data_IF_951846766098
#
_entry.id   IF_951846766098
#
_cell.length_a   1.000
_cell.length_b   1.000
_cell.length_c   1.000
_cell.angle_alpha   90.00
_cell.angle_beta   90.00
_cell.angle_gamma   90.00
#
_symmetry.space_group_name_H-M   'P 1'
#
loop_
_entity.id
_entity.type
_entity.pdbx_description
1 polymer ?
#
# COMPACT_ATOMS: atom_id res chain seq x y z
N UNK A 1 -17.69 -20.19 36.61
CA UNK A 1 -17.77 -19.73 35.57
C UNK A 1 -16.80 -18.85 35.11
N UNK A 2 -15.74 -18.39 36.24
CA UNK A 2 -14.52 -18.06 35.38
C UNK A 2 -13.35 -19.28 34.84
N UNK A 3 -13.66 -20.27 35.22
CA UNK A 3 -12.98 -21.12 34.25
C UNK A 3 -13.42 -21.73 33.16
N UNK A 4 -14.59 -21.55 33.08
CA UNK A 4 -15.07 -21.62 31.48
C UNK A 4 -14.81 -20.83 30.55
N UNK A 5 -14.44 -19.17 31.00
CA UNK A 5 -13.98 -18.51 30.05
C UNK A 5 -12.56 -18.47 29.53
N UNK A 6 -11.74 -18.88 30.87
CA UNK A 6 -10.36 -19.30 30.61
C UNK A 6 -9.68 -20.59 29.61
N UNK A 7 -11.10 -21.36 29.74
CA UNK A 7 -10.82 -22.45 28.93
C UNK A 7 -11.44 -22.07 27.68
N UNK A 8 -12.40 -21.52 27.39
CA UNK A 8 -12.82 -20.76 25.97
C UNK A 8 -11.79 -20.02 24.98
N UNK A 9 -10.96 -18.78 26.34
CA UNK A 9 -10.29 -18.49 25.52
C UNK A 9 -9.12 -18.90 24.88
N UNK A 10 -8.27 -19.95 25.76
CA UNK A 10 -7.08 -20.94 25.86
C UNK A 10 -7.44 -21.71 24.41
N UNK A 11 -8.91 -22.18 23.97
CA UNK A 11 -9.24 -22.58 22.63
C UNK A 11 -9.14 -21.71 21.53
N UNK A 12 -9.15 -20.70 22.09
CA UNK A 12 -9.71 -19.90 20.68
C UNK A 12 -8.52 -19.45 20.51
N UNK A 13 -7.11 -19.40 20.94
CA UNK A 13 -5.75 -18.59 21.23
C UNK A 13 -5.00 -19.76 20.05
N UNK A 14 -5.57 -21.23 20.94
CA UNK A 14 -4.62 -22.23 19.75
C UNK A 14 -5.44 -22.33 18.49
N UNK A 15 -6.72 -21.91 18.20
CA UNK A 15 -7.41 -22.33 16.94
C UNK A 15 -6.62 -20.98 16.02
N UNK A 16 -6.98 -19.72 16.33
CA UNK A 16 -6.07 -18.82 15.83
C UNK A 16 -4.62 -19.34 15.25
N UNK A 17 -3.52 -19.94 16.37
CA UNK A 17 -1.97 -19.91 16.46
C UNK A 17 -2.21 -20.76 15.09
N UNK A 18 -3.00 -21.99 15.07
CA UNK A 18 -3.22 -22.89 14.21
C UNK A 18 -3.24 -22.54 12.20
N UNK A 19 -4.38 -21.68 12.56
CA UNK A 19 -4.37 -21.02 11.15
C UNK A 19 -3.48 -20.14 10.69
N UNK A 20 -2.78 -19.20 11.64
CA UNK A 20 -1.25 -18.46 11.61
C UNK A 20 -0.19 -19.39 10.90
N UNK A 21 0.00 -20.32 11.87
CA UNK A 21 0.84 -21.63 10.79
C UNK A 21 0.75 -22.47 9.29
N UNK A 22 -0.55 -22.30 9.69
CA UNK A 22 -1.09 -23.09 8.25
C UNK A 22 -1.07 -21.56 6.92
N UNK A 23 -1.00 -20.51 7.43
CA UNK A 23 -0.82 -19.51 6.32
C UNK A 23 0.22 -19.26 6.43
N UNK A 24 1.15 -19.61 6.91
CA UNK A 24 3.10 -19.42 6.72
C UNK A 24 3.64 -20.23 5.79
N UNK A 25 3.08 -21.65 5.93
CA UNK A 25 3.46 -23.01 5.12
C UNK A 25 2.66 -22.19 4.10
N UNK A 26 1.45 -21.86 4.05
CA UNK A 26 0.84 -21.54 2.33
C UNK A 26 1.77 -20.63 1.35
N UNK A 27 2.43 -19.61 2.10
CA UNK A 27 3.55 -18.60 1.68
C UNK A 27 4.72 -19.20 1.42
N UNK A 28 5.24 -20.31 2.41
CA UNK A 28 6.45 -20.21 1.78
C UNK A 28 6.37 -21.67 0.58
N UNK A 29 5.13 -22.41 0.38
CA UNK A 29 4.74 -23.35 -0.48
C UNK A 29 4.63 -22.24 -1.97
N UNK A 30 3.94 -21.05 -1.70
CA UNK A 30 4.13 -20.22 -2.82
C UNK A 30 5.49 -19.59 -3.44
N UNK A 31 6.61 -19.42 -2.22
CA UNK A 31 7.88 -18.61 -2.49
C UNK A 31 8.60 -19.59 -3.70
N UNK A 32 8.30 -20.68 -3.34
CA UNK A 32 9.03 -21.88 -4.27
C UNK A 32 8.89 -21.45 -5.78
N UNK A 33 7.90 -21.26 -6.14
CA UNK A 33 7.80 -21.17 -7.86
C UNK A 33 8.05 -19.55 -8.39
N UNK A 34 8.27 -18.80 -7.07
CA UNK A 34 8.97 -17.68 -8.24
C UNK A 34 10.62 -17.35 -8.17
N UNK A 35 11.02 -18.36 -8.16
CA UNK A 35 12.77 -17.80 -8.27
C UNK A 35 12.24 -16.86 -9.86
N UNK A 36 13.42 -15.85 -10.46
CA UNK A 36 13.38 -15.30 -11.42
C UNK A 36 14.84 -16.35 -11.82
N UNK A 37 15.49 -16.66 -12.90
CA UNK A 37 16.43 -16.83 -13.37
C UNK A 37 17.74 -16.06 -13.40
N UNK A 38 18.80 -16.79 -12.97
CA UNK A 38 19.70 -15.96 -12.40
C UNK A 38 20.72 -15.24 -14.11
N UNK A 39 21.05 -14.32 -13.78
CA UNK A 39 21.64 -14.06 -14.87
C UNK A 39 23.14 -14.41 -15.27
N UNK A 40 23.37 -14.89 -16.29
CA UNK A 40 24.39 -15.88 -16.66
C UNK A 40 25.64 -14.66 -17.12
N UNK A 41 26.92 -14.93 -16.67
CA UNK A 41 28.15 -14.53 -16.55
C UNK A 41 28.46 -14.23 -17.82
N UNK A 42 28.24 -13.14 -18.23
CA UNK A 42 28.90 -12.69 -19.76
C UNK A 42 30.31 -11.54 -19.79
N UNK A 43 31.25 -12.55 -20.18
CA UNK A 43 32.59 -12.15 -20.52
C UNK A 43 32.74 -10.96 -21.06
N UNK A 44 33.87 -10.33 -20.67
CA UNK A 44 34.76 -9.04 -20.60
C UNK A 44 35.04 -8.99 -22.44
N UNK A 45 35.37 -7.77 -22.41
CA UNK A 45 35.91 -6.73 -23.51
C UNK A 45 34.68 -6.25 -25.04
N UNK A 46 34.44 -4.73 -24.53
CA UNK A 46 35.57 -4.34 -25.46
C UNK A 46 35.70 -2.72 -25.13
N UNK A 47 37.20 -2.05 -25.51
CA UNK A 47 37.66 -0.95 -25.17
C UNK A 47 36.99 0.39 -25.93
N UNK A 48 36.08 1.37 -25.18
CA UNK A 48 36.30 2.41 -26.44
C UNK A 48 35.87 4.10 -25.02
N UNK A 49 36.91 4.78 -25.27
CA UNK A 49 37.12 5.69 -24.64
C UNK A 49 36.11 7.23 -24.98
N UNK A 50 35.29 7.20 -23.89
CA UNK A 50 34.49 8.74 -23.53
C UNK A 50 34.62 8.94 -22.33
N UNK A 51 34.96 10.02 -21.53
CA UNK A 51 35.13 10.66 -20.58
C UNK A 51 33.99 11.15 -20.57
N UNK A 52 32.94 10.74 -19.74
CA UNK A 52 31.48 10.99 -19.76
C UNK A 52 31.21 10.73 -17.62
N UNK A 53 31.50 11.99 -17.29
CA UNK A 53 31.42 12.42 -16.07
C UNK A 53 29.92 11.73 -15.07
N UNK A 54 30.67 10.44 -14.29
CA UNK A 54 30.48 10.33 -13.53
C UNK A 54 29.61 11.53 -12.51
N UNK A 55 28.08 12.18 -12.76
CA UNK A 55 27.75 12.74 -11.52
C UNK A 55 26.52 11.33 -11.63
N UNK A 56 26.91 11.21 -10.13
CA UNK A 56 25.93 10.38 -9.23
C UNK A 56 24.87 10.88 -9.02
N UNK A 57 23.99 10.51 -9.89
CA UNK A 57 22.60 10.75 -10.02
C UNK A 57 21.98 10.19 -8.55
N UNK A 58 21.56 10.67 -7.92
CA UNK A 58 20.65 10.38 -7.04
C UNK A 58 19.51 9.15 -7.56
N UNK A 59 19.69 7.75 -7.33
CA UNK A 59 19.11 6.71 -7.61
C UNK A 59 17.95 7.39 -6.96
N UNK A 60 16.76 8.29 -7.81
CA UNK A 60 15.53 8.32 -7.19
C UNK A 60 14.72 6.91 -8.21
N UNK A 61 14.36 6.51 -7.08
CA UNK A 61 13.58 5.39 -7.11
C UNK A 61 12.20 5.36 -7.94
N UNK A 62 11.94 5.47 -8.70
CA UNK A 62 11.09 5.64 -9.58
C UNK A 62 10.14 4.97 -8.98
N UNK A 63 9.32 5.38 -8.04
CA UNK A 63 8.41 4.94 -7.30
C UNK A 63 6.75 4.55 -7.97
N UNK A 64 7.04 3.17 -8.38
CA UNK A 64 5.47 2.67 -9.96
C UNK A 64 4.86 3.67 -9.43
N UNK A 65 4.05 4.16 -10.04
CA UNK A 65 2.96 5.07 -9.64
C UNK A 65 1.38 4.68 -9.36
N UNK A 66 0.99 3.68 -8.69
CA UNK A 66 -0.16 3.36 -8.47
C UNK A 66 -1.37 4.14 -9.29
N UNK A 67 -2.02 3.89 -10.49
CA UNK A 67 -3.21 4.57 -11.01
C UNK A 67 -4.45 5.54 -10.18
N UNK A 68 -4.51 6.08 -10.52
CA UNK A 68 -5.68 6.97 -9.61
C UNK A 68 -7.15 6.68 -9.08
N UNK A 69 -7.57 6.28 -8.41
CA UNK A 69 -8.83 6.00 -8.02
C UNK A 69 -9.94 6.69 -9.37
N UNK A 70 -11.14 6.12 -9.29
CA UNK A 70 -11.62 6.95 -10.20
C UNK A 70 -12.78 8.21 -8.54
N UNK A 71 -13.13 8.86 -9.55
CA UNK A 71 -13.67 9.88 -8.56
C UNK A 71 -15.03 9.43 -7.93
N UNK A 72 -15.32 9.73 -6.46
CA UNK A 72 -16.33 9.28 -5.74
C UNK A 72 -17.42 10.37 -6.36
N UNK A 73 -18.53 9.94 -6.38
CA UNK A 73 -19.76 10.34 -7.22
C UNK A 73 -20.64 10.69 -5.78
N UNK A 74 -20.52 10.13 -4.67
CA UNK A 74 -21.76 10.06 -3.81
C UNK A 74 -22.62 8.71 -3.51
N UNK A 75 -22.82 7.84 -4.96
CA UNK A 75 -23.33 6.93 -4.90
C UNK A 75 -22.93 5.80 -3.49
N UNK A 76 -23.28 5.58 -2.35
CA UNK A 76 -22.90 4.54 -1.41
C UNK A 76 -23.05 3.26 -1.91
N UNK A 77 -23.55 2.14 -3.04
CA UNK A 77 -23.04 1.40 -3.36
C UNK A 77 -21.59 1.29 -4.14
N UNK A 78 -21.05 2.80 -4.56
CA UNK A 78 -19.95 2.64 -5.02
C UNK A 78 -18.48 2.85 -4.36
N UNK A 79 -19.18 3.09 -2.64
CA UNK A 79 -18.05 3.40 -1.90
C UNK A 79 -17.42 2.71 -1.20
N UNK A 80 -17.42 1.13 -1.47
CA UNK A 80 -16.83 -0.07 -1.00
C UNK A 80 -15.56 0.21 -1.83
N UNK A 81 -15.79 0.05 -2.96
CA UNK A 81 -14.84 0.26 -4.42
C UNK A 81 -13.89 1.35 -4.29
N UNK A 82 -14.37 2.33 -4.14
CA UNK A 82 -13.75 3.86 -3.92
C UNK A 82 -12.56 3.60 -2.38
N UNK A 83 -13.07 3.43 -1.67
CA UNK A 83 -12.46 3.02 0.12
C UNK A 83 -11.20 1.86 -0.51
N UNK A 84 -11.62 1.30 -0.89
CA UNK A 84 -10.36 -0.27 -1.35
C UNK A 84 -9.51 0.47 -2.32
N UNK A 85 -10.21 1.00 -3.67
CA UNK A 85 -8.96 1.74 -4.42
C UNK A 85 -8.08 2.95 -3.96
N UNK A 86 -8.68 3.96 -3.22
CA UNK A 86 -8.18 4.97 -2.27
C UNK A 86 -6.94 4.53 -1.03
N UNK A 87 -7.25 3.15 -0.69
CA UNK A 87 -6.56 2.44 0.23
C UNK A 87 -4.83 2.24 -0.23
N UNK A 88 -5.33 1.56 -1.26
CA UNK A 88 -3.89 1.00 -2.07
C UNK A 88 -3.39 2.42 -2.84
N UNK A 89 -3.94 3.04 -2.89
CA UNK A 89 -3.15 4.52 -3.67
C UNK A 89 -2.41 4.81 -2.61
N UNK A 90 -2.95 5.48 -1.26
CA UNK A 90 -2.19 5.92 -0.54
C UNK A 90 -1.14 4.90 0.58
N UNK A 91 -1.66 3.75 0.68
CA UNK A 91 -0.66 2.83 1.20
C UNK A 91 0.71 2.74 0.26
N UNK A 92 0.22 2.11 -0.82
CA UNK A 92 1.29 2.11 -2.23
C UNK A 92 2.20 3.04 -2.96
N UNK A 93 1.28 4.60 -2.25
CA UNK A 93 2.70 5.15 -2.32
C UNK A 93 2.78 6.01 -0.88
N UNK A 94 3.20 6.00 -0.07
CA UNK A 94 2.97 6.16 1.11
C UNK A 94 4.69 7.09 1.34
N UNK A 95 5.17 7.22 0.34
CA UNK A 95 6.05 8.40 0.20
C UNK A 95 5.62 9.47 -0.38
N UNK A 96 4.55 9.88 -1.25
CA UNK A 96 4.20 10.55 -1.76
C UNK A 96 3.26 11.00 -0.52
N UNK A 97 2.45 10.47 0.26
CA UNK A 97 1.49 10.50 1.54
C UNK A 97 1.98 10.44 2.87
N UNK A 98 3.40 10.79 2.94
CA UNK A 98 3.75 10.48 4.11
C UNK A 98 2.84 10.97 5.89
N UNK A 99 2.46 11.92 5.78
CA UNK A 99 1.63 12.45 6.72
C UNK A 99 -0.06 12.86 6.56
N UNK A 100 -0.62 12.32 7.88
CA UNK A 100 -1.96 12.35 7.29
C UNK A 100 -2.84 13.73 6.64
N UNK A 101 -2.48 14.96 6.96
CA UNK A 101 -3.01 15.80 6.03
C UNK A 101 -2.79 15.54 4.41
N UNK A 102 -1.65 15.18 4.05
CA UNK A 102 -1.19 15.09 2.45
C UNK A 102 -2.38 13.80 2.39
N UNK A 103 -2.81 13.00 3.10
CA UNK A 103 -3.43 11.90 2.58
C UNK A 103 -5.15 12.46 2.66
N UNK A 104 -5.26 13.51 3.70
CA UNK A 104 -6.55 14.10 3.75
C UNK A 104 -6.86 15.17 2.10
N UNK A 105 -6.15 15.85 2.16
CA UNK A 105 -5.68 16.42 0.86
C UNK A 105 -6.32 15.73 -0.61
N UNK A 106 -5.58 14.60 -0.50
CA UNK A 106 -5.72 13.84 -1.53
C UNK A 106 -6.86 13.10 -1.64
N UNK A 107 -7.50 12.48 -0.59
CA UNK A 107 -8.69 11.89 -0.51
C UNK A 107 -9.39 12.78 -1.08
N UNK A 108 -10.17 14.34 -0.29
CA UNK A 108 -10.80 15.03 -0.75
C UNK A 108 -10.60 15.31 -2.35
N UNK A 109 -9.57 15.53 -2.63
CA UNK A 109 -9.29 15.73 -4.28
C UNK A 109 -10.06 14.76 -5.43
N UNK A 110 -10.16 13.56 -4.60
CA UNK A 110 -11.17 12.35 -5.16
C UNK A 110 -12.56 12.29 -4.93
N UNK A 111 -12.60 13.39 -4.60
CA UNK A 111 -14.78 14.03 -4.36
C UNK A 111 -14.72 14.30 -5.16
N UNK A 112 -16.23 13.93 -6.19
CA UNK A 112 -17.04 14.90 -6.84
C UNK A 112 -17.72 15.78 -5.88
N UNK A 113 -18.39 17.19 -6.40
CA UNK A 113 -18.65 18.29 -6.34
C UNK A 113 -19.81 17.54 -4.40
N UNK A 114 -20.70 17.32 -4.91
CA UNK A 114 -21.65 16.82 -3.85
C UNK A 114 -21.03 16.33 -2.38
N UNK A 115 -20.37 15.31 -2.55
CA UNK A 115 -19.24 14.59 -1.39
C UNK A 115 -18.46 15.48 -0.67
N UNK A 116 -17.74 16.52 -1.74
CA UNK A 116 -16.91 17.40 -1.20
C UNK A 116 -17.55 18.26 -0.66
N UNK A 117 -18.90 18.86 -0.45
CA UNK A 117 -18.94 20.17 -0.61
C UNK A 117 -19.38 19.60 1.10
N UNK A 118 -19.93 18.40 1.52
CA UNK A 118 -20.43 18.18 2.63
C UNK A 118 -19.07 17.86 3.71
N UNK A 119 -18.11 17.76 3.20
CA UNK A 119 -16.70 17.54 3.80
C UNK A 119 -15.66 18.87 3.91
N UNK A 120 -16.38 19.95 3.30
CA UNK A 120 -15.41 21.05 3.51
C UNK A 120 -15.68 21.35 4.58
N UNK A 121 -16.78 21.77 5.20
CA UNK A 121 -17.06 22.60 7.15
C UNK A 121 -16.24 21.70 7.67
N UNK A 122 -15.92 20.43 7.56
CA UNK A 122 -15.28 19.63 8.85
C UNK A 122 -14.02 19.50 7.97
N UNK A 123 -13.19 19.76 7.21
CA UNK A 123 -11.42 20.13 7.03
C UNK A 123 -11.31 21.28 7.10
N UNK A 124 -12.21 22.32 7.29
CA UNK A 124 -11.41 23.67 7.77
C UNK A 124 -11.03 23.82 9.45
N UNK A 125 -11.84 23.31 10.03
CA UNK A 125 -11.19 22.95 11.00
C UNK A 125 -10.59 21.91 11.77
N UNK A 126 -10.11 21.14 11.20
CA UNK A 126 -8.56 20.25 11.64
C UNK A 126 -7.47 20.72 10.24
N UNK A 127 -7.05 21.54 9.45
CA UNK A 127 -6.35 21.92 8.95
C UNK A 127 -5.78 23.20 9.16
N UNK A 128 -6.33 24.01 10.17
CA UNK A 128 -6.10 25.40 10.81
C UNK A 128 -5.76 24.96 12.18
N UNK A 129 -4.44 24.21 12.51
CA UNK A 129 -3.73 24.11 14.05
C UNK A 129 -2.54 23.93 13.39
#
# INVERSE_FOLDING_TARGET
QLLAISTTLANQEARHHEEIEALRQELESLKINSRPPSPPPQTTLLLSTQPIQTTSLPLQQRTKRLPNPPMFTGKRKDLPLFLTKLCFKLCGNASQYPDEKSKLIYAHSQLEHDPATLVDPLLNSNIVT
#
